data_IF_499551336998
#
_entry.id   IF_499551336998
#
_cell.length_a   1.000
_cell.length_b   1.000
_cell.length_c   1.000
_cell.angle_alpha   90.00
_cell.angle_beta   90.00
_cell.angle_gamma   90.00
#
_symmetry.space_group_name_H-M   'P 1'
#
loop_
_entity.id
_entity.type
_entity.pdbx_description
1 polymer ?
#
# COMPACT_ATOMS: atom_id res chain seq x y z
N UNK A 1 -19.97 -3.37 -15.46
CA UNK A 1 -19.75 -4.07 -14.23
C UNK A 1 -18.36 -3.22 -13.66
N UNK A 2 -18.47 -2.02 -13.47
CA UNK A 2 -16.71 -1.51 -13.05
C UNK A 2 -16.48 -2.06 -11.84
N UNK A 3 -15.61 -2.71 -11.82
CA UNK A 3 -14.47 -3.58 -10.83
C UNK A 3 -14.15 -1.83 -10.03
N UNK A 4 -14.39 -1.63 -8.53
CA UNK A 4 -14.60 -0.50 -7.82
C UNK A 4 -12.75 -0.45 -7.31
N UNK A 5 -11.94 -1.01 -7.66
CA UNK A 5 -10.07 -0.59 -7.66
C UNK A 5 -10.04 0.31 -8.56
N UNK A 6 -10.57 0.07 -9.88
CA UNK A 6 -10.70 0.75 -10.78
C UNK A 6 -10.61 3.02 -11.06
N UNK A 7 -10.41 3.55 -9.82
CA UNK A 7 -10.41 4.70 -10.34
C UNK A 7 -9.09 5.62 -9.10
N UNK A 8 -8.50 4.62 -8.22
CA UNK A 8 -7.65 5.77 -7.39
C UNK A 8 -6.01 4.76 -8.11
N UNK A 9 -5.45 5.42 -8.52
CA UNK A 9 -4.08 5.11 -8.67
C UNK A 9 -3.36 4.10 -7.62
N UNK A 10 -2.48 2.95 -7.26
CA UNK A 10 -1.86 2.58 -6.02
C UNK A 10 -1.38 3.57 -5.54
N UNK A 11 -0.29 4.81 -6.30
CA UNK A 11 0.12 5.50 -5.53
C UNK A 11 -0.51 6.87 -4.63
N UNK A 12 -1.84 6.78 -5.22
CA UNK A 12 -2.68 7.99 -4.51
C UNK A 12 -3.84 7.22 -3.36
N UNK A 13 -3.78 5.76 -3.29
CA UNK A 13 -4.31 5.07 -2.20
C UNK A 13 -3.25 5.11 -0.50
N UNK A 14 -4.22 5.38 0.31
CA UNK A 14 -3.99 5.45 2.13
C UNK A 14 -3.16 4.13 2.44
N UNK A 15 -2.60 3.95 3.75
CA UNK A 15 -1.96 2.38 3.84
C UNK A 15 -3.00 1.64 4.43
N UNK A 16 -4.43 2.27 4.53
CA UNK A 16 -5.75 1.21 4.90
C UNK A 16 -6.24 0.52 3.86
N UNK A 17 -6.81 1.50 2.66
CA UNK A 17 -7.04 1.20 1.06
C UNK A 17 -6.02 -0.22 0.48
N UNK A 18 -4.69 0.29 0.89
CA UNK A 18 -3.79 -0.89 0.49
C UNK A 18 -3.96 -2.08 1.32
N UNK A 19 -4.08 -2.06 2.83
CA UNK A 19 -4.31 -3.04 3.79
C UNK A 19 -5.46 -4.18 3.21
N UNK A 20 -6.59 -3.02 2.55
CA UNK A 20 -8.36 -3.69 2.51
C UNK A 20 -7.97 -4.43 1.22
N UNK A 21 -7.22 -3.89 0.12
CA UNK A 21 -6.44 -4.82 -1.25
C UNK A 21 -6.13 -5.81 -1.36
N UNK A 22 -4.74 -6.13 0.18
CA UNK A 22 -4.21 -7.02 0.39
C UNK A 22 -5.28 -8.22 0.61
N UNK A 23 -5.84 -7.87 1.27
CA UNK A 23 -7.51 -8.78 2.09
C UNK A 23 -7.91 -9.35 1.14
N UNK A 24 -8.49 -8.65 -0.08
CA UNK A 24 -9.43 -9.28 -0.91
C UNK A 24 -8.47 -9.75 -2.13
N UNK A 25 -7.26 -9.33 -2.16
CA UNK A 25 -6.42 -10.51 -3.01
C UNK A 25 -6.85 -11.97 -3.60
N UNK A 26 -6.58 -12.58 -2.27
CA UNK A 26 -6.85 -13.95 -2.18
C UNK A 26 -8.12 -14.77 -3.08
N UNK A 27 -9.08 -13.30 -2.45
CA UNK A 27 -10.35 -14.41 -3.05
C UNK A 27 -10.71 -13.80 -4.54
N UNK A 28 -9.97 -12.64 -5.10
CA UNK A 28 -9.65 -12.06 -6.32
C UNK A 28 -8.75 -12.35 -7.48
N UNK A 29 -7.67 -12.98 -7.26
CA UNK A 29 -6.51 -13.05 -7.61
C UNK A 29 -5.62 -13.84 -7.20
N UNK A 30 -5.98 -14.69 -6.59
CA UNK A 30 -4.84 -15.95 -5.80
C UNK A 30 -3.57 -16.19 -6.71
N UNK A 31 -3.58 -16.04 -7.94
CA UNK A 31 -2.44 -16.58 -8.23
C UNK A 31 -1.36 -15.00 -8.68
N UNK A 32 -1.94 -13.97 -8.63
CA UNK A 32 -1.41 -12.69 -8.92
C UNK A 32 -0.27 -12.30 -7.94
N UNK A 33 0.78 -13.04 -7.86
CA UNK A 33 1.98 -12.71 -6.63
C UNK A 33 2.76 -11.60 -6.81
N UNK A 34 2.81 -10.85 -8.17
CA UNK A 34 2.96 -9.56 -8.77
C UNK A 34 2.59 -8.55 -7.91
N UNK A 35 1.01 -8.72 -8.28
CA UNK A 35 -0.07 -7.61 -7.44
C UNK A 35 0.05 -7.78 -5.94
N UNK A 36 0.48 -9.04 -5.27
CA UNK A 36 0.72 -8.90 -3.83
C UNK A 36 2.11 -7.98 -3.54
N UNK A 37 2.90 -8.34 -4.32
CA UNK A 37 4.19 -7.67 -4.21
C UNK A 37 3.83 -6.54 -4.20
N UNK A 38 3.15 -5.98 -5.19
CA UNK A 38 3.01 -4.78 -5.43
C UNK A 38 2.27 -3.22 -4.83
N UNK A 39 1.05 -4.16 -4.08
CA UNK A 39 0.79 -3.42 -3.14
C UNK A 39 1.51 -3.82 -1.70
N UNK A 40 2.58 -4.83 -1.03
CA UNK A 40 2.83 -4.63 -0.01
C UNK A 40 4.02 -3.40 0.31
N UNK A 41 4.65 -3.51 -0.92
CA UNK A 41 6.00 -2.47 -1.34
C UNK A 41 5.31 -1.09 -0.91
N UNK A 42 4.28 -0.99 -1.66
CA UNK A 42 3.12 0.78 -1.51
C UNK A 42 2.84 0.60 -0.07
N UNK A 43 2.19 0.19 0.83
CA UNK A 43 2.41 -0.35 1.97
C UNK A 43 3.44 0.04 3.08
N UNK A 44 4.81 -0.41 2.84
CA UNK A 44 5.77 -0.31 3.48
C UNK A 44 6.23 1.77 2.58
N UNK A 45 6.18 1.68 1.67
CA UNK A 45 6.50 3.24 1.11
C UNK A 45 5.52 4.19 1.84
N UNK A 46 4.24 3.57 2.21
CA UNK A 46 3.47 4.57 2.53
C UNK A 46 3.24 5.06 4.28
N UNK A 47 3.79 3.64 5.03
CA UNK A 47 4.04 3.64 6.56
C UNK A 47 5.77 4.45 6.55
N UNK A 48 6.48 4.01 5.54
CA UNK A 48 7.51 5.10 5.88
C UNK A 48 7.58 6.55 5.33
N UNK A 49 7.18 6.97 4.64
CA UNK A 49 6.59 8.19 4.50
C UNK A 49 5.86 8.64 5.53
N UNK A 50 4.91 7.73 6.56
CA UNK A 50 4.08 8.69 7.70
C UNK A 50 4.85 8.11 8.89
N UNK A 51 6.22 7.85 8.73
CA UNK A 51 6.99 7.50 9.77
C UNK A 51 7.83 9.24 9.38
N UNK A 52 7.10 10.26 10.20
CA UNK A 52 8.53 11.52 10.30
C UNK A 52 9.68 10.63 10.97
N UNK A 53 10.68 11.55 9.90
CA UNK A 53 12.13 11.36 10.82
C UNK A 53 12.43 12.00 11.95
N UNK A 54 12.01 11.11 12.72
CA UNK A 54 12.22 11.74 14.54
C UNK A 54 14.01 11.05 14.76
N UNK A 55 14.39 11.02 13.79
CA UNK A 55 16.04 10.62 13.75
C UNK A 55 16.69 12.00 13.07
N UNK A 56 16.29 13.23 13.75
CA UNK A 56 17.15 14.45 13.06
C UNK A 56 17.45 15.22 15.00
N UNK A 57 17.97 14.26 15.38
CA UNK A 57 18.25 15.16 16.58
C UNK A 57 20.61 14.85 16.61
N UNK A 58 20.59 16.35 16.06
CA UNK A 58 21.91 16.37 16.06
C UNK A 58 21.92 16.90 17.93
N UNK A 59 22.45 15.89 18.34
CA UNK A 59 23.01 17.22 19.98
C UNK A 59 23.95 18.06 19.70
N UNK A 60 23.39 19.13 19.73
CA UNK A 60 24.28 20.73 19.85
C UNK A 60 24.84 20.51 21.30
#
# INVERSE_FOLDING_TARGET
MAQPWAMKALGAMTAAEVLAALNQLPNLCPEDAALEKALRNQLASTLDRERPLEIAQPAG
#
